data_IF_672499710198
#
_entry.id   IF_672499710198
#
_cell.length_a   1.000
_cell.length_b   1.000
_cell.length_c   1.000
_cell.angle_alpha   90.00
_cell.angle_beta   90.00
_cell.angle_gamma   90.00
#
_symmetry.space_group_name_H-M   'P 1'
#
loop_
_entity.id
_entity.type
_entity.pdbx_description
1 polymer ?
#
# COMPACT_ATOMS: atom_id res chain seq x y z
N UNK A 1 -1.80 5.05 8.94
CA UNK A 1 -1.06 4.54 7.27
C UNK A 1 -1.68 5.87 6.37
N UNK A 2 -2.85 6.23 6.34
CA UNK A 2 -3.24 7.48 5.50
C UNK A 2 -2.72 8.62 5.78
N UNK A 3 -2.48 9.19 7.00
CA UNK A 3 -1.21 9.95 7.32
C UNK A 3 -0.16 9.94 6.45
N UNK A 4 0.79 8.46 6.83
CA UNK A 4 2.21 8.09 6.20
C UNK A 4 1.71 7.83 4.44
N UNK A 5 0.57 7.92 3.97
CA UNK A 5 0.60 8.18 2.68
C UNK A 5 0.70 9.15 2.37
N UNK A 6 -0.11 10.25 3.11
CA UNK A 6 -0.15 11.91 2.55
C UNK A 6 1.39 12.52 2.67
N UNK A 7 2.56 11.88 3.50
CA UNK A 7 3.84 11.91 3.46
C UNK A 7 4.07 11.74 2.82
N UNK A 8 4.09 10.51 2.18
CA UNK A 8 4.99 9.96 1.02
C UNK A 8 4.51 10.77 -0.30
N UNK A 9 3.18 10.94 -0.89
CA UNK A 9 2.66 11.66 -1.88
C UNK A 9 3.18 12.72 -1.69
N UNK A 10 3.63 13.94 -0.79
CA UNK A 10 3.85 14.69 -0.69
C UNK A 10 5.62 14.76 -0.84
N UNK A 11 5.97 13.92 -0.35
CA UNK A 11 7.71 13.92 -0.70
C UNK A 11 8.35 13.30 -1.80
N UNK A 12 7.64 12.00 -2.42
CA UNK A 12 7.97 11.30 -3.73
C UNK A 12 7.98 12.03 -5.14
N UNK A 13 7.14 13.13 -5.52
CA UNK A 13 7.90 14.39 -6.47
C UNK A 13 9.00 14.24 -6.45
N UNK A 14 10.15 14.46 -5.25
CA UNK A 14 11.78 14.38 -5.14
C UNK A 14 12.49 13.92 -4.87
N UNK A 15 11.93 12.36 -4.76
CA UNK A 15 12.69 11.00 -4.50
C UNK A 15 12.44 10.12 -5.40
N UNK A 16 11.70 10.17 -6.26
CA UNK A 16 11.29 9.16 -7.29
C UNK A 16 12.42 9.29 -8.35
N UNK A 17 13.29 10.48 -8.63
CA UNK A 17 14.39 10.02 -9.32
C UNK A 17 16.06 9.40 -9.37
N UNK A 18 15.54 9.15 -7.04
CA UNK A 18 16.82 8.34 -6.80
C UNK A 18 16.10 6.88 -6.17
N UNK A 19 15.07 6.53 -6.21
CA UNK A 19 14.47 5.56 -5.46
C UNK A 19 13.31 4.83 -6.05
N UNK A 20 13.50 3.86 -6.11
CA UNK A 20 11.72 3.15 -5.86
C UNK A 20 10.83 2.71 -4.98
N UNK A 21 10.13 3.25 -4.82
CA UNK A 21 8.83 2.82 -3.88
C UNK A 21 8.16 1.78 -4.05
N UNK A 22 8.10 0.72 -3.37
CA UNK A 22 7.46 -0.18 -3.34
C UNK A 22 6.80 -0.53 -1.88
N UNK A 23 5.17 -0.94 -2.27
CA UNK A 23 4.07 -1.01 -1.43
C UNK A 23 4.22 -2.73 -0.91
N UNK A 24 3.97 -3.05 0.03
CA UNK A 24 3.63 -4.11 0.77
C UNK A 24 2.92 -4.23 2.09
N UNK A 25 1.66 -5.07 1.52
CA UNK A 25 0.67 -5.25 2.54
C UNK A 25 0.94 -6.43 3.65
N UNK A 26 0.19 -5.38 4.49
CA UNK A 26 0.19 -5.69 5.76
C UNK A 26 -1.02 -5.57 6.38
N UNK A 27 -1.91 -6.39 6.36
CA UNK A 27 -3.79 -5.99 6.80
C UNK A 27 -3.73 -6.62 8.45
N UNK A 28 -3.68 -5.96 9.02
CA UNK A 28 -4.50 -6.36 10.65
C UNK A 28 -5.03 -6.60 10.73
N UNK A 29 -6.05 -7.35 10.71
CA UNK A 29 -7.34 -7.89 10.76
C UNK A 29 -8.42 -7.57 11.94
N UNK A 30 -7.34 -7.88 13.14
CA UNK A 30 -7.85 -8.18 14.35
C UNK A 30 -8.17 -6.72 14.48
N UNK A 31 -7.62 -5.55 14.77
CA UNK A 31 -7.93 -4.21 14.29
C UNK A 31 -8.81 -3.70 13.32
N UNK A 32 -8.40 -3.84 11.93
CA UNK A 32 -8.91 -3.41 10.83
C UNK A 32 -9.64 -4.35 10.22
N UNK A 33 -11.25 -4.89 10.35
CA UNK A 33 -11.38 -6.16 9.72
C UNK A 33 -11.22 -5.97 8.33
N UNK A 34 -11.92 -4.73 7.46
CA UNK A 34 -12.12 -4.68 6.58
C UNK A 34 -10.31 -4.34 5.50
N UNK A 35 -9.20 -4.33 6.16
CA UNK A 35 -8.39 -3.95 5.78
C UNK A 35 -7.74 -5.64 4.81
N UNK A 36 -7.92 -6.46 5.02
CA UNK A 36 -7.58 -7.58 3.90
C UNK A 36 -8.78 -7.18 2.46
N UNK A 37 -9.77 -7.24 2.48
CA UNK A 37 -10.41 -6.77 1.27
C UNK A 37 -9.87 -5.65 0.73
N UNK A 38 -9.86 -4.43 1.45
CA UNK A 38 -9.14 -3.49 0.97
C UNK A 38 -7.53 -3.81 0.50
N UNK A 39 -6.84 -4.56 0.91
CA UNK A 39 -5.61 -5.26 0.00
C UNK A 39 -5.33 -6.11 -0.82
N UNK A 40 -6.75 -7.12 -1.31
CA UNK A 40 -7.11 -7.97 -2.47
C UNK A 40 -7.79 -6.59 -3.55
N UNK A 41 -8.50 -5.81 -3.62
CA UNK A 41 -8.83 -4.86 -4.34
C UNK A 41 -7.77 -3.87 -5.21
N UNK A 42 -6.73 -3.32 -3.83
CA UNK A 42 -5.53 -2.85 -4.78
C UNK A 42 -4.81 -3.41 -5.51
N UNK A 43 -4.42 -4.75 -5.11
CA UNK A 43 -4.14 -5.70 -6.00
C UNK A 43 -4.56 -6.12 -7.34
N UNK A 44 -5.79 -6.40 -6.79
CA UNK A 44 -6.45 -6.80 -8.61
C UNK A 44 -6.32 -5.53 -9.38
N UNK A 45 -6.97 -4.43 -9.06
CA UNK A 45 -7.02 -3.14 -9.43
C UNK A 45 -4.92 -2.79 -9.88
N UNK A 46 -4.42 -3.09 -10.04
CA UNK A 46 -3.09 -3.71 -10.04
C UNK A 46 -3.02 -4.13 -11.28
N UNK A 47 -3.75 -5.14 -11.39
CA UNK A 47 -3.44 -6.56 -12.80
C UNK A 47 -4.17 -5.70 -13.83
N UNK A 48 -5.04 -4.74 -13.28
CA UNK A 48 -5.29 -3.65 -14.27
C UNK A 48 -4.89 -2.46 -14.80
N UNK A 49 -3.55 -2.38 -14.09
CA UNK A 49 -2.68 -1.32 -14.57
C UNK A 49 -2.88 0.06 -13.25
N UNK A 50 -3.79 -0.19 -12.07
CA UNK A 50 -4.30 0.92 -11.42
C UNK A 50 -4.06 0.74 -9.65
N UNK A 51 -2.89 -0.13 -9.40
CA UNK A 51 -2.64 -0.27 -8.53
C UNK A 51 -2.54 0.99 -7.50
N UNK A 52 -2.05 1.97 -8.01
CA UNK A 52 -1.67 3.31 -7.18
C UNK A 52 -2.97 4.33 -7.14
N UNK A 53 -3.62 3.86 -7.94
CA UNK A 53 -5.29 4.78 -8.18
C UNK A 53 -6.07 4.18 -6.97
N UNK A 54 -6.14 3.11 -7.01
CA UNK A 54 -7.17 2.75 -6.27
C UNK A 54 -6.38 2.45 -4.94
N UNK A 55 -4.61 2.18 -4.72
CA UNK A 55 -4.20 2.73 -3.14
C UNK A 55 -4.30 4.12 -2.63
N UNK A 56 -4.44 4.53 -3.67
CA UNK A 56 -4.52 6.21 -2.99
C UNK A 56 -5.82 6.21 -2.81
N UNK A 57 -6.89 6.36 -3.32
CA UNK A 57 -8.24 6.20 -3.62
C UNK A 57 -8.73 5.39 -1.79
N UNK A 58 -8.57 4.08 -1.83
CA UNK A 58 -8.79 3.45 -0.42
C UNK A 58 -8.38 4.43 0.52
N UNK A 59 -6.96 5.13 1.11
CA UNK A 59 -6.35 5.45 2.02
C UNK A 59 -7.35 7.44 2.26
N UNK A 60 -7.80 7.40 0.74
CA UNK A 60 -8.32 8.88 1.01
C UNK A 60 -9.43 9.03 1.58
N UNK A 61 -10.45 7.35 1.32
CA UNK A 61 -11.67 7.58 1.96
C UNK A 61 -11.49 6.13 2.91
N UNK A 62 -10.82 6.34 3.63
CA UNK A 62 -10.74 5.54 4.93
C UNK A 62 -11.54 5.63 5.89
N UNK A 63 -11.92 6.60 6.05
CA UNK A 63 -12.71 7.05 7.01
C UNK A 63 -14.24 6.68 7.05
N UNK A 64 -14.10 6.53 5.63
CA UNK A 64 -15.82 6.12 5.10
C UNK A 64 -15.80 4.45 5.17
N UNK A 65 -15.53 3.64 5.01
CA UNK A 65 -15.12 2.52 4.77
C UNK A 65 -14.77 1.95 5.85
N UNK A 66 -13.66 2.41 6.33
CA UNK A 66 -13.11 1.23 7.93
C UNK A 66 -14.22 0.59 8.55
N UNK A 67 -15.18 1.62 9.09
CA UNK A 67 -16.17 1.43 9.61
C UNK A 67 -17.66 0.21 9.38
N UNK A 68 -17.34 0.33 7.68
CA UNK A 68 -18.52 -0.76 7.32
C UNK A 68 -18.70 -1.95 7.10
N UNK A 69 -19.41 -2.41 7.75
CA UNK A 69 -20.07 -4.09 7.76
C UNK A 69 -19.67 -4.90 6.38
N UNK A 70 -20.01 -4.16 5.24
CA UNK A 70 -19.70 -4.60 3.96
C UNK A 70 -19.22 -3.93 3.34
N UNK A 71 -17.64 -3.83 2.64
CA UNK A 71 -17.03 -2.84 2.01
C UNK A 71 -17.14 -3.08 0.33
N UNK A 72 -17.61 -4.17 0.22
CA UNK A 72 -17.71 -5.03 -1.67
C UNK A 72 -17.97 -3.86 -2.27
N UNK A 73 -19.47 -3.18 -2.36
CA UNK A 73 -20.25 -2.15 -2.79
C UNK A 73 -19.51 -0.64 -3.18
N UNK A 74 -18.64 -0.94 -1.58
CA UNK A 74 -17.90 0.85 -1.62
C UNK A 74 -16.49 0.96 -2.24
N UNK A 75 -16.17 -0.54 -2.59
CA UNK A 75 -14.82 -0.56 -3.19
C UNK A 75 -14.85 -0.88 -4.81
N UNK A 76 -16.30 -0.89 -5.07
CA UNK A 76 -16.94 -1.26 -6.78
C UNK A 76 -16.78 -0.12 -6.85
N UNK A 77 -17.51 0.84 -6.18
CA UNK A 77 -17.18 2.16 -6.86
C UNK A 77 -16.39 3.10 -6.57
N UNK A 78 -15.14 3.14 -5.90
CA UNK A 78 -14.12 3.67 -6.55
C UNK A 78 -13.50 2.62 -7.52
N UNK A 79 -13.64 1.49 -7.82
CA UNK A 79 -13.01 0.80 -9.38
C UNK A 79 -13.88 1.13 -10.47
N UNK A 80 -15.42 1.75 -10.39
CA UNK A 80 -16.00 2.42 -11.72
C UNK A 80 -15.47 3.37 -11.72
N UNK A 81 -15.14 4.77 -10.75
CA UNK A 81 -14.22 5.99 -11.00
C UNK A 81 -13.49 5.90 -11.66
N UNK A 82 -12.25 4.47 -11.62
CA UNK A 82 -11.11 4.59 -11.91
C UNK A 82 -11.45 3.37 -13.29
N UNK A 83 -12.42 3.57 -13.90
CA UNK A 83 -12.69 2.69 -15.25
C UNK A 83 -12.24 1.38 -15.17
N UNK A 84 -12.24 0.83 -14.25
CA UNK A 84 -11.96 -0.63 -14.22
C UNK A 84 -13.19 -1.07 -14.75
N UNK A 85 -12.72 -2.92 -15.14
CA UNK A 85 -13.58 -3.87 -15.36
C UNK A 85 -14.00 -4.37 -14.09
N UNK A 86 -14.77 -4.34 -13.53
CA UNK A 86 -15.59 -4.87 -12.37
C UNK A 86 -15.73 -6.88 -12.54
N UNK A 87 -16.08 -7.29 -13.68
CA UNK A 87 -15.90 -8.83 -13.70
C UNK A 87 -14.36 -9.21 -13.77
N UNK A 88 -13.55 -8.25 -14.04
CA UNK A 88 -12.45 -9.18 -13.64
C UNK A 88 -12.21 -8.87 -12.47
N UNK A 89 -12.39 -7.27 -11.79
CA UNK A 89 -11.53 -7.02 -10.60
C UNK A 89 -11.98 -8.47 -9.58
N UNK A 90 -13.01 -8.54 -9.49
CA UNK A 90 -14.29 -9.72 -8.81
C UNK A 90 -13.28 -10.77 -8.88
N UNK A 91 -13.04 -11.22 -10.21
CA UNK A 91 -12.44 -12.69 -10.70
C UNK A 91 -10.77 -12.26 -10.00
N UNK A 92 -10.32 -11.32 -10.16
CA UNK A 92 -8.59 -10.86 -9.63
C UNK A 92 -8.67 -11.00 -8.05
N UNK A 93 -10.07 -10.59 -7.45
CA UNK A 93 -9.96 -10.43 -5.90
C UNK A 93 -9.90 -11.93 -5.21
N UNK A 94 -10.70 -12.67 -6.04
CA UNK A 94 -11.11 -13.95 -5.40
C UNK A 94 -9.70 -14.95 -5.77
N UNK A 95 -8.77 -14.49 -6.53
CA UNK A 95 -7.54 -15.79 -7.44
C UNK A 95 -7.10 -15.86 -6.54
N UNK A 96 -6.48 -16.79 -7.00
CA UNK A 96 -5.40 -17.29 -5.54
C UNK A 96 -3.64 -16.61 -5.85
N UNK A 97 -3.59 -16.00 -7.02
CA UNK A 97 -2.94 -14.99 -7.44
C UNK A 97 -2.61 -14.32 -6.86
N UNK A 98 -3.90 -13.44 -6.44
CA UNK A 98 -3.81 -12.34 -5.40
C UNK A 98 -4.16 -12.12 -3.94
N UNK A 99 -4.67 -13.40 -3.97
CA UNK A 99 -4.41 -14.12 -2.34
C UNK A 99 -3.11 -14.15 -1.56
N UNK A 100 -2.28 -14.90 -2.62
CA UNK A 100 -1.16 -15.22 -2.24
C UNK A 100 -0.31 -13.97 -2.66
N UNK A 101 -0.16 -13.43 -3.11
CA UNK A 101 0.89 -11.84 -3.40
C UNK A 101 0.26 -11.11 -1.53
N UNK A 102 -0.63 -10.98 -1.06
CA UNK A 102 -0.98 -10.07 -0.17
C UNK A 102 -0.11 -11.46 1.61
N UNK A 103 -0.92 -12.27 1.12
CA UNK A 103 -0.23 -13.39 2.19
C UNK A 103 1.07 -13.37 2.56
N UNK A 104 2.01 -13.18 1.07
CA UNK A 104 2.90 -13.44 1.05
C UNK A 104 4.36 -11.96 1.37
N UNK A 105 3.21 -10.76 1.46
CA UNK A 105 4.02 -9.82 1.90
C UNK A 105 3.74 -9.81 3.48
N UNK A 106 2.60 -10.08 3.84
CA UNK A 106 2.17 -10.26 5.25
C UNK A 106 3.13 -11.23 6.23
N UNK A 107 3.57 -12.39 5.46
CA UNK A 107 4.46 -12.93 5.86
C UNK A 107 5.71 -12.68 5.94
N UNK A 108 6.69 -12.05 4.68
CA UNK A 108 7.33 -11.24 4.90
C UNK A 108 7.79 -10.04 5.53
N UNK A 109 6.96 -9.31 6.14
CA UNK A 109 6.76 -8.29 6.78
C UNK A 109 7.11 -8.65 8.30
N UNK A 110 6.47 -10.06 8.76
CA UNK A 110 6.28 -10.81 10.19
C UNK A 110 8.04 -10.66 10.01
N UNK A 111 8.35 -11.70 9.11
CA UNK A 111 9.87 -12.45 8.98
C UNK A 111 10.92 -11.06 9.18
N UNK A 112 10.69 -10.01 8.68
CA UNK A 112 11.66 -8.56 8.73
C UNK A 112 11.29 -7.79 9.96
N UNK A 113 10.48 -8.38 11.24
CA UNK A 113 10.43 -7.74 12.33
C UNK A 113 9.21 -6.83 12.36
N UNK A 114 8.04 -6.43 11.25
CA UNK A 114 7.35 -5.27 11.40
C UNK A 114 6.34 -5.71 12.56
N UNK A 115 6.45 -5.42 13.75
CA UNK A 115 5.16 -5.49 14.89
C UNK A 115 4.01 -4.28 14.38
N UNK A 116 4.22 -3.42 13.92
CA UNK A 116 3.06 -2.48 14.14
C UNK A 116 3.20 -2.11 12.53
N UNK A 117 1.93 -0.94 11.72
CA UNK A 117 2.11 0.08 10.81
C UNK A 117 1.54 1.27 10.43
N UNK A 118 2.05 2.22 10.28
CA UNK A 118 3.23 1.83 9.17
C UNK A 118 4.90 1.82 9.50
N UNK A 119 5.36 0.95 8.52
CA UNK A 119 6.68 1.00 8.68
C UNK A 119 7.25 1.33 6.92
N UNK A 120 8.26 1.87 7.43
CA UNK A 120 9.14 1.78 6.17
C UNK A 120 10.16 1.79 6.14
N UNK A 121 11.09 1.04 5.52
CA UNK A 121 12.59 0.27 5.26
C UNK A 121 12.71 0.91 4.00
N UNK A 122 14.06 1.41 3.81
CA UNK A 122 15.15 2.09 3.12
C UNK A 122 16.62 0.89 2.69
N UNK A 123 16.69 0.26 1.71
CA UNK A 123 17.43 -0.58 1.14
C UNK A 123 17.45 -2.23 2.49
N UNK A 124 16.28 -1.97 3.17
CA UNK A 124 16.17 -3.31 3.48
C UNK A 124 16.50 -3.22 5.22
N UNK A 125 16.75 -1.98 5.49
CA UNK A 125 16.65 -1.46 7.27
C UNK A 125 15.66 -0.53 7.41
N UNK A 126 14.72 -1.14 8.41
CA UNK A 126 14.00 -0.53 8.92
C UNK A 126 14.41 1.22 9.53
N UNK A 127 13.41 2.09 9.22
CA UNK A 127 13.53 3.18 9.28
C UNK A 127 12.80 3.34 10.45
N UNK A 128 13.63 3.75 12.35
CA UNK A 128 12.62 4.09 12.77
C UNK A 128 12.08 5.70 12.86
N UNK A 129 10.74 6.10 13.47
CA UNK A 129 10.38 7.45 13.35
C UNK A 129 10.48 8.02 11.78
N UNK A 130 9.67 7.45 10.96
CA UNK A 130 9.68 7.83 9.48
C UNK A 130 9.02 8.90 9.02
N UNK A 131 9.43 9.89 9.95
CA UNK A 131 9.59 11.18 9.34
C UNK A 131 9.67 12.15 7.60
N UNK A 132 9.22 13.03 7.20
CA UNK A 132 9.08 13.49 5.69
C UNK A 132 10.52 13.75 5.46
N UNK A 133 11.38 14.28 6.35
CA UNK A 133 12.71 14.96 7.21
C UNK A 133 13.82 13.71 6.71
N UNK A 134 13.32 12.70 7.44
CA UNK A 134 14.41 11.36 7.65
C UNK A 134 14.44 10.21 6.54
N UNK A 135 12.91 10.30 5.91
CA UNK A 135 12.89 9.46 5.07
C UNK A 135 14.07 9.92 3.19
N UNK A 136 13.57 11.29 3.15
CA UNK A 136 14.17 12.45 2.31
C UNK A 136 15.51 12.58 2.81
N UNK A 137 16.02 12.72 3.76
CA UNK A 137 17.54 12.40 4.62
C UNK A 137 17.97 11.15 4.00
N UNK A 138 17.66 10.10 4.38
CA UNK A 138 18.40 8.74 4.29
C UNK A 138 18.59 8.05 2.98
N UNK A 139 17.38 8.42 1.79
CA UNK A 139 16.99 8.09 0.72
C UNK A 139 18.57 8.62 -0.15
N UNK A 140 18.81 10.47 0.32
CA UNK A 140 19.63 11.23 -0.38
C UNK A 140 20.56 10.29 0.26
N UNK A 141 21.36 10.04 1.21
CA UNK A 141 22.26 9.11 1.58
C UNK A 141 22.65 8.08 1.12
N UNK A 142 21.97 7.41 1.02
CA UNK A 142 21.71 5.87 0.38
C UNK A 142 22.06 6.48 -1.42
N UNK A 143 21.38 7.28 -2.01
CA UNK A 143 21.69 7.73 -3.61
C UNK A 143 23.18 8.11 -3.89
N UNK A 144 23.58 9.23 -2.99
CA UNK A 144 24.61 9.50 -2.92
C UNK A 144 26.09 8.43 -2.61
N UNK A 145 25.97 7.52 -1.99
CA UNK A 145 26.75 6.30 -1.38
C UNK A 145 26.57 5.33 -2.93
N UNK A 146 25.54 5.15 -3.44
CA UNK A 146 25.47 4.00 -4.85
C UNK A 146 25.97 4.47 -5.95
N UNK A 147 26.32 6.15 -6.15
CA UNK A 147 27.08 6.53 -6.85
C UNK A 147 28.70 6.47 -7.10
N UNK A 148 29.44 5.84 -6.12
CA UNK A 148 30.77 6.05 -5.67
C UNK A 148 30.97 4.52 -6.15
#
# INVERSE_FOLDING_TARGET
CATENDTMTRIWPDLRDKAHLVFRHFPITAAHPNSWTASLYAEAAGNQGQFWEMHDYLYAMQAIWSGLSNVEGEFDSYALELNLDLDRLHADVESDQVVQKVRNDQRGGNSSGVLSTPAVFINGRLLRQPTAERITEVVNEEYAESAD
#
